data_IF_161067300007
#
_entry.id   IF_161067300007
#
_cell.length_a   1.000
_cell.length_b   1.000
_cell.length_c   1.000
_cell.angle_alpha   90.00
_cell.angle_beta   90.00
_cell.angle_gamma   90.00
#
_symmetry.space_group_name_H-M   'P 1'
#
loop_
_entity.id
_entity.type
_entity.pdbx_description
1 polymer ?
#
# COMPACT_ATOMS: atom_id res chain seq x y z
N UNK A 1 -19.94 3.23 -1.96
CA UNK A 1 -19.48 4.47 -1.78
C UNK A 1 -17.93 4.23 -0.84
N UNK A 2 -17.02 5.16 -1.38
CA UNK A 2 -16.02 5.04 0.12
C UNK A 2 -16.07 5.99 1.35
N UNK A 3 -15.09 5.67 1.98
CA UNK A 3 -14.88 6.72 2.77
C UNK A 3 -14.75 8.30 2.51
N UNK A 4 -15.02 9.36 3.61
CA UNK A 4 -14.46 10.60 2.88
C UNK A 4 -13.03 10.59 3.11
N UNK A 5 -12.24 11.66 2.46
CA UNK A 5 -10.58 11.75 1.91
C UNK A 5 -11.00 12.71 1.46
N UNK A 6 -10.29 13.72 2.34
CA UNK A 6 -9.85 15.38 1.35
C UNK A 6 -11.37 16.09 1.12
N UNK A 7 -12.41 15.87 2.05
CA UNK A 7 -13.30 16.37 2.32
C UNK A 7 -14.50 15.69 1.15
N UNK A 8 -14.38 14.89 0.07
CA UNK A 8 -15.05 14.13 -0.83
C UNK A 8 -15.06 12.78 -0.43
N UNK A 9 -16.28 12.14 -0.91
CA UNK A 9 -16.19 10.56 -0.85
C UNK A 9 -17.11 10.55 -2.35
N UNK A 10 -16.38 8.97 -2.44
CA UNK A 10 -16.43 8.47 -4.07
C UNK A 10 -18.24 7.49 -4.10
N UNK A 11 -19.24 8.11 -4.86
CA UNK A 11 -20.43 7.01 -4.85
C UNK A 11 -20.85 6.95 -6.29
N UNK A 12 -21.72 5.78 -6.25
CA UNK A 12 -21.94 5.67 -7.70
C UNK A 12 -23.20 6.12 -7.79
N UNK A 13 -23.36 6.31 -9.51
CA UNK A 13 -24.74 7.05 -9.97
C UNK A 13 -25.85 6.12 -9.67
N UNK A 14 -26.50 6.11 -9.41
CA UNK A 14 -27.42 5.05 -9.71
C UNK A 14 -28.06 3.99 -11.12
N UNK A 15 -27.73 4.65 -11.97
CA UNK A 15 -28.39 4.47 -13.30
C UNK A 15 -27.66 3.71 -13.83
N UNK A 16 -26.62 2.81 -13.45
CA UNK A 16 -24.85 1.91 -13.92
C UNK A 16 -25.43 0.72 -13.85
N UNK A 17 -25.94 0.17 -13.41
CA UNK A 17 -26.12 -1.20 -13.49
C UNK A 17 -26.46 -2.29 -14.94
N UNK A 18 -25.58 -1.97 -16.28
CA UNK A 18 -25.33 -2.73 -16.82
C UNK A 18 -24.31 -3.15 -17.54
N UNK A 19 -23.93 -4.35 -17.07
CA UNK A 19 -23.24 -5.79 -18.17
C UNK A 19 -21.15 -5.60 -17.57
N UNK A 20 -20.86 -6.21 -17.61
CA UNK A 20 -19.47 -6.58 -17.76
C UNK A 20 -18.82 -5.38 -18.18
N UNK A 21 -17.51 -5.14 -17.99
CA UNK A 21 -15.90 -4.55 -18.48
C UNK A 21 -16.85 -3.67 -19.25
N UNK A 22 -17.29 -2.61 -18.62
CA UNK A 22 -17.67 -1.00 -19.04
C UNK A 22 -17.37 -0.32 -17.60
N UNK A 23 -16.48 0.95 -17.79
CA UNK A 23 -16.38 1.94 -16.93
C UNK A 23 -17.83 2.56 -16.15
N UNK A 24 -17.86 2.80 -15.03
CA UNK A 24 -19.21 3.19 -14.52
C UNK A 24 -19.10 4.71 -13.75
N UNK A 25 -20.05 5.38 -14.25
CA UNK A 25 -19.87 7.09 -13.90
C UNK A 25 -19.73 6.80 -12.31
N UNK A 26 -19.31 7.44 -11.60
CA UNK A 26 -18.81 8.24 -10.12
C UNK A 26 -18.90 9.46 -10.58
N UNK A 27 -19.69 9.77 -8.60
CA UNK A 27 -19.10 11.18 -8.56
C UNK A 27 -18.95 11.16 -7.12
N UNK A 28 -17.99 12.13 -7.41
CA UNK A 28 -17.11 12.69 -5.98
C UNK A 28 -17.89 13.81 -5.01
N UNK A 29 -18.79 13.62 -3.94
CA UNK A 29 -19.38 14.45 -3.66
C UNK A 29 -19.17 15.01 -2.28
N UNK A 30 -19.07 16.22 -1.26
CA UNK A 30 -18.71 16.91 -0.45
C UNK A 30 -19.55 16.25 0.81
N UNK A 31 -19.05 17.20 1.89
CA UNK A 31 -20.03 16.56 3.16
C UNK A 31 -21.45 17.05 2.42
N UNK A 32 -21.98 17.86 2.20
CA UNK A 32 -23.40 18.43 2.23
C UNK A 32 -23.84 17.70 0.95
N UNK A 33 -22.96 16.78 0.58
CA UNK A 33 -23.50 16.03 -0.93
C UNK A 33 -23.70 16.55 -1.87
N UNK A 34 -23.34 17.49 -2.02
CA UNK A 34 -22.88 18.43 -3.65
C UNK A 34 -21.96 17.83 -4.28
N UNK A 35 -22.15 17.49 -6.01
CA UNK A 35 -21.44 16.70 -6.37
C UNK A 35 -20.00 17.86 -6.94
N UNK A 36 -18.74 17.60 -6.74
CA UNK A 36 -17.52 18.07 -7.05
C UNK A 36 -16.87 17.59 -8.46
N UNK A 37 -16.88 16.88 -8.64
CA UNK A 37 -16.50 15.78 -9.61
C UNK A 37 -17.33 14.96 -10.34
N UNK A 38 -17.24 14.17 -11.58
CA UNK A 38 -17.98 12.82 -11.73
C UNK A 38 -16.66 12.37 -12.97
N UNK A 39 -16.69 11.27 -12.95
CA UNK A 39 -15.71 10.35 -13.37
C UNK A 39 -16.35 8.76 -14.13
N UNK A 40 -16.22 8.50 -15.26
CA UNK A 40 -16.21 7.06 -15.89
C UNK A 40 -14.81 6.77 -14.71
N UNK A 41 -14.97 5.32 -14.04
CA UNK A 41 -14.24 4.39 -13.70
C UNK A 41 -14.39 3.12 -13.41
N UNK A 42 -13.43 1.93 -13.01
CA UNK A 42 -14.09 0.62 -12.77
C UNK A 42 -14.67 0.46 -11.83
N UNK A 43 -14.24 1.84 -10.66
CA UNK A 43 -14.44 1.18 -9.55
C UNK A 43 -14.17 2.44 -8.68
N UNK A 44 -14.52 2.58 -7.01
CA UNK A 44 -14.09 3.68 -6.29
C UNK A 44 -13.00 3.83 -6.15
N UNK A 45 -12.95 5.12 -6.23
CA UNK A 45 -11.36 6.02 -5.65
C UNK A 45 -11.93 6.63 -4.40
N UNK A 46 -10.19 7.08 -3.88
CA UNK A 46 -10.35 8.41 -3.03
C UNK A 46 -9.04 9.08 -3.11
N UNK A 47 -9.39 10.40 -3.02
CA UNK A 47 -8.26 11.80 -3.36
C UNK A 47 -7.40 11.30 -2.24
N UNK A 48 -5.91 11.36 -2.73
CA UNK A 48 -4.62 11.80 -1.55
C UNK A 48 -3.93 13.22 -2.10
N UNK A 49 -3.58 13.46 -1.11
CA UNK A 49 -2.74 15.08 -1.06
C UNK A 49 -3.68 16.34 -2.78
N UNK A 50 -4.82 15.58 -3.06
CA UNK A 50 -5.74 16.30 -3.68
C UNK A 50 -5.48 15.58 -5.13
N UNK A 51 -4.72 14.23 -5.19
CA UNK A 51 -4.94 13.64 -6.54
C UNK A 51 -5.80 11.90 -6.35
N UNK A 52 -5.97 11.51 -7.41
CA UNK A 52 -6.23 10.06 -7.30
C UNK A 52 -6.42 9.39 -8.21
N UNK A 53 -5.98 8.43 -8.06
CA UNK A 53 -5.39 7.13 -9.00
C UNK A 53 -6.73 6.00 -9.22
N UNK A 54 -7.14 6.57 -10.37
CA UNK A 54 -8.52 5.99 -10.88
C UNK A 54 -8.37 5.19 -11.77
N UNK A 55 -9.10 3.98 -11.66
CA UNK A 55 -8.78 2.64 -12.70
C UNK A 55 -10.21 2.70 -14.10
N UNK A 56 -9.78 3.08 -15.59
CA UNK A 56 -10.33 2.66 -16.32
C UNK A 56 -10.04 1.83 -17.11
N UNK A 57 -11.03 1.19 -18.56
CA UNK A 57 -10.36 0.74 -19.42
C UNK A 57 -9.18 0.22 -19.85
N UNK A 58 -8.83 1.52 -20.25
CA UNK A 58 -7.78 1.53 -20.68
C UNK A 58 -6.56 1.43 -19.91
N UNK A 59 -6.74 1.40 -19.01
CA UNK A 59 -5.43 1.46 -17.69
C UNK A 59 -6.11 2.18 -16.62
N UNK A 60 -4.80 2.73 -15.53
CA UNK A 60 -4.75 3.17 -14.31
C UNK A 60 -4.66 4.81 -14.85
N UNK A 61 -5.03 5.99 -13.99
CA UNK A 61 -4.91 7.39 -14.56
C UNK A 61 -4.56 8.15 -12.92
N UNK A 62 -3.65 9.38 -12.69
CA UNK A 62 -3.71 9.55 -11.62
C UNK A 62 -4.40 11.08 -12.60
N UNK A 63 -5.45 11.99 -11.58
CA UNK A 63 -6.09 13.07 -11.94
C UNK A 63 -5.80 13.71 -11.00
N UNK A 64 -6.34 14.81 -10.96
CA UNK A 64 -6.41 15.86 -10.02
C UNK A 64 -8.09 16.69 -9.32
N UNK A 65 -8.31 17.17 -8.36
CA UNK A 65 -9.85 17.66 -7.85
C UNK A 65 -10.44 18.32 -9.46
N UNK A 66 -10.17 18.60 -10.36
CA UNK A 66 -11.03 19.06 -11.56
C UNK A 66 -11.17 17.81 -12.69
N UNK A 67 -10.51 16.86 -11.73
CA UNK A 67 -10.66 15.80 -12.82
C UNK A 67 -9.90 15.58 -14.57
N UNK A 68 -8.87 16.59 -14.00
CA UNK A 68 -7.79 16.38 -15.16
C UNK A 68 -6.92 15.42 -15.17
N UNK A 69 -6.58 14.69 -16.39
CA UNK A 69 -5.50 13.74 -16.33
C UNK A 69 -4.09 13.98 -16.14
N UNK A 70 -3.38 13.79 -14.73
CA UNK A 70 -1.80 14.07 -14.90
C UNK A 70 -0.94 13.35 -15.31
N UNK A 71 -1.24 11.46 -15.34
CA UNK A 71 -0.25 10.33 -15.69
C UNK A 71 -0.79 9.57 -16.28
N UNK A 72 -0.43 8.27 -16.89
CA UNK A 72 -0.79 7.36 -17.16
C UNK A 72 -1.34 7.06 -18.82
N UNK A 73 -1.23 6.20 -19.16
CA UNK A 73 -2.35 4.90 -18.30
C UNK A 73 -1.24 3.95 -18.32
N UNK A 74 -1.30 3.62 -16.57
CA UNK A 74 -0.51 2.53 -16.63
C UNK A 74 -1.20 1.50 -16.34
N UNK A 75 -0.73 -0.12 -16.55
CA UNK A 75 -0.98 -1.36 -16.49
C UNK A 75 -1.38 -2.06 -15.22
N UNK A 76 -0.73 -1.45 -14.46
CA UNK A 76 -1.19 -1.38 -12.63
C UNK A 76 -0.43 -0.11 -12.14
N UNK A 77 -1.28 0.03 -10.51
CA UNK A 77 -1.39 0.98 -10.03
C UNK A 77 -2.19 0.84 -8.48
N UNK A 78 -1.33 0.99 -7.57
CA UNK A 78 -1.74 1.10 -6.69
C UNK A 78 -2.16 2.35 -5.76
N UNK A 79 -2.91 2.24 -4.79
CA UNK A 79 -3.35 3.93 -4.46
C UNK A 79 -2.01 4.29 -3.71
N UNK A 80 -2.18 5.82 -3.74
CA UNK A 80 -0.67 6.60 -2.78
C UNK A 80 -0.82 5.97 -1.50
N UNK A 81 0.25 6.31 -1.05
CA UNK A 81 0.71 5.94 0.52
C UNK A 81 2.43 6.79 0.76
N UNK A 82 2.06 7.46 1.96
CA UNK A 82 3.25 8.64 1.44
C UNK A 82 3.68 9.47 1.07
N UNK A 83 3.07 9.63 -0.36
CA UNK A 83 3.14 10.32 -1.63
C UNK A 83 3.69 9.53 -2.63
N UNK A 84 3.96 8.52 -2.85
CA UNK A 84 4.14 7.59 -3.61
C UNK A 84 3.32 6.40 -3.84
N UNK A 85 2.99 6.15 -5.46
CA UNK A 85 2.13 4.93 -6.05
C UNK A 85 3.18 3.83 -6.79
N UNK A 86 2.98 2.60 -6.52
CA UNK A 86 3.57 1.82 -7.16
C UNK A 86 2.73 1.64 -8.41
N UNK A 87 3.49 1.44 -9.62
CA UNK A 87 2.86 1.19 -10.74
C UNK A 87 3.45 0.64 -11.83
N UNK A 88 3.16 -0.04 -13.07
CA UNK A 88 3.62 -0.76 -14.14
C UNK A 88 3.02 0.03 -15.48
N UNK A 89 4.24 0.48 -16.17
CA UNK A 89 3.57 1.27 -17.42
C UNK A 89 3.30 0.18 -18.52
N UNK A 90 3.15 0.22 -19.87
CA UNK A 90 2.67 -0.48 -20.76
C UNK A 90 3.57 -1.09 -21.27
N UNK A 91 5.42 -0.72 -21.03
CA UNK A 91 6.54 -1.45 -21.79
C UNK A 91 6.45 -2.87 -20.29
N UNK A 92 5.91 -2.41 -19.24
CA UNK A 92 6.05 -3.63 -18.16
C UNK A 92 6.96 -3.21 -17.13
N UNK A 93 7.73 -1.87 -17.03
CA UNK A 93 8.44 -0.94 -16.02
C UNK A 93 7.92 -0.68 -15.16
N UNK A 94 8.25 -1.33 -13.53
CA UNK A 94 7.92 -1.45 -12.09
C UNK A 94 8.34 -0.14 -12.03
N UNK A 95 7.64 0.69 -10.59
CA UNK A 95 8.56 1.31 -9.87
C UNK A 95 7.69 2.42 -9.22
N UNK A 96 7.72 3.52 -8.52
CA UNK A 96 7.29 4.00 -8.07
C UNK A 96 7.20 5.67 -8.48
N UNK A 97 5.58 6.14 -8.19
CA UNK A 97 5.94 7.83 -9.00
C UNK A 97 5.23 8.73 -7.75
N UNK A 98 5.34 10.16 -7.89
CA UNK A 98 4.88 10.83 -6.41
C UNK A 98 3.55 11.24 -7.38
N UNK A 99 3.13 12.14 -6.62
CA UNK A 99 1.47 12.59 -6.90
C UNK A 99 1.26 13.31 -8.43
N UNK A 100 2.44 13.92 -8.79
CA UNK A 100 2.54 14.69 -9.93
C UNK A 100 2.44 13.76 -11.08
N UNK A 101 2.70 12.25 -11.09
CA UNK A 101 3.32 11.63 -11.99
C UNK A 101 4.51 10.87 -12.14
N UNK A 102 5.78 11.70 -11.80
CA UNK A 102 6.89 11.58 -12.15
C UNK A 102 7.53 10.25 -11.05
N UNK A 103 8.83 9.38 -12.22
CA UNK A 103 9.04 8.87 -11.13
C UNK A 103 9.99 9.26 -10.38
N UNK A 104 10.23 8.25 -9.36
CA UNK A 104 10.81 9.12 -7.94
C UNK A 104 11.97 7.86 -8.12
N UNK A 105 11.24 6.18 -8.07
CA UNK A 105 12.16 4.97 -7.90
C UNK A 105 11.70 3.85 -9.18
N UNK A 106 13.09 3.84 -9.96
CA UNK A 106 13.32 3.03 -10.57
C UNK A 106 13.70 1.39 -9.85
N UNK A 107 12.86 0.66 -10.42
CA UNK A 107 12.82 -0.79 -9.83
C UNK A 107 14.13 -1.40 -11.00
N UNK A 108 14.41 -2.78 -10.65
CA UNK A 108 14.96 -3.29 -11.55
C UNK A 108 14.49 -4.18 -12.87
N UNK A 109 14.83 -4.18 -13.98
CA UNK A 109 14.48 -4.99 -14.91
C UNK A 109 13.68 -6.21 -14.38
N UNK A 110 13.91 -6.90 -13.45
CA UNK A 110 13.28 -8.18 -13.33
C UNK A 110 12.48 -8.11 -12.21
N UNK A 111 12.12 -6.87 -11.54
CA UNK A 111 10.94 -6.97 -10.43
C UNK A 111 9.85 -6.99 -11.02
N UNK A 112 8.86 -7.38 -10.10
CA UNK A 112 7.90 -7.90 -10.62
C UNK A 112 6.82 -6.58 -9.22
N UNK A 113 5.58 -6.49 -9.94
CA UNK A 113 4.87 -5.48 -8.89
C UNK A 113 4.14 -6.33 -7.98
N UNK A 114 4.29 -7.82 -7.63
CA UNK A 114 4.13 -8.62 -6.76
C UNK A 114 5.44 -8.86 -5.20
N UNK A 115 6.55 -7.56 -6.21
CA UNK A 115 7.85 -8.15 -5.18
C UNK A 115 7.82 -7.08 -4.09
N UNK A 116 7.24 -6.03 -4.49
CA UNK A 116 7.24 -4.66 -3.34
C UNK A 116 5.95 -4.30 -2.58
N UNK A 117 5.92 -3.88 -1.28
CA UNK A 117 4.68 -3.50 -0.68
C UNK A 117 4.45 -2.35 -0.68
N UNK A 118 3.79 -1.14 -0.17
CA UNK A 118 2.99 0.25 -0.11
C UNK A 118 4.32 0.89 1.17
N UNK A 119 4.84 2.04 0.53
CA UNK A 119 4.87 2.47 1.96
C UNK A 119 4.23 3.15 2.81
N UNK A 120 5.14 2.46 4.24
CA UNK A 120 4.31 2.65 5.87
C UNK A 120 5.38 2.87 6.39
N UNK A 121 5.43 3.88 7.21
CA UNK A 121 6.64 4.41 7.98
C UNK A 121 7.80 4.86 7.37
N UNK A 122 7.38 5.17 6.42
CA UNK A 122 8.96 5.75 5.37
C UNK A 122 9.60 4.61 4.73
N UNK A 123 9.38 3.15 5.00
CA UNK A 123 9.42 2.30 4.34
C UNK A 123 8.47 1.02 3.53
N UNK A 124 8.90 1.05 2.52
CA UNK A 124 8.59 -0.17 1.20
C UNK A 124 9.14 -2.09 1.52
N UNK A 125 8.12 -3.01 1.65
CA UNK A 125 9.09 -3.97 1.53
C UNK A 125 9.14 -4.05 0.08
N UNK A 126 10.51 -5.10 -0.22
CA UNK A 126 10.71 -5.98 -1.14
C UNK A 126 11.20 -7.41 -0.88
N UNK A 127 10.59 -7.94 -2.22
CA UNK A 127 11.10 -10.03 -1.20
C UNK A 127 12.54 -10.28 -2.40
N UNK A 128 13.12 -11.01 -1.99
CA UNK A 128 14.14 -11.88 -2.85
C UNK A 128 13.61 -13.47 -2.31
N UNK A 129 14.61 -13.85 -2.95
CA UNK A 129 14.02 -15.63 -3.08
C UNK A 129 16.02 -15.56 -3.22
N UNK A 130 15.74 -16.70 -2.24
CA UNK A 130 17.43 -17.77 -1.82
C UNK A 130 17.04 -19.05 -1.59
N UNK A 131 17.84 -19.72 -2.19
CA UNK A 131 17.37 -21.62 -2.23
C UNK A 131 15.94 -21.50 -1.62
N UNK A 132 14.95 -21.41 -2.19
CA UNK A 132 13.49 -21.58 -2.30
C UNK A 132 13.11 -21.16 -1.22
N UNK A 133 13.31 -19.93 -0.20
CA UNK A 133 12.85 -19.48 0.61
C UNK A 133 13.06 -18.44 0.20
N UNK A 134 11.34 -17.50 0.43
CA UNK A 134 11.07 -15.94 0.84
C UNK A 134 11.86 -15.08 1.53
N UNK A 135 12.14 -14.10 1.11
CA UNK A 135 13.06 -13.11 1.95
C UNK A 135 12.49 -11.61 1.78
N UNK A 136 12.28 -10.99 3.17
CA UNK A 136 12.16 -9.43 2.61
C UNK A 136 13.27 -8.66 3.11
N UNK A 137 13.54 -7.54 2.36
CA UNK A 137 14.31 -6.47 2.30
C UNK A 137 13.43 -5.34 2.66
N UNK A 138 13.67 -3.96 3.03
CA UNK A 138 13.09 -3.01 3.02
C UNK A 138 14.08 -1.24 2.32
N UNK A 139 13.04 -0.79 1.58
CA UNK A 139 13.53 0.12 1.08
C UNK A 139 12.73 1.46 1.43
N UNK A 140 13.58 2.39 1.40
CA UNK A 140 12.82 3.66 2.02
C UNK A 140 12.31 4.69 0.62
N UNK A 141 11.79 6.02 1.17
CA UNK A 141 10.83 6.98 -0.09
C UNK A 141 12.26 7.77 -1.10
N UNK A 142 12.97 6.99 -1.04
CA UNK A 142 14.38 7.31 -2.12
C UNK A 142 14.78 6.24 -3.17
N UNK A 143 13.93 4.96 -2.64
CA UNK A 143 14.28 3.84 -3.40
C UNK A 143 16.08 3.18 -2.70
N UNK A 144 16.69 3.82 -1.54
CA UNK A 144 17.72 3.10 -0.82
C UNK A 144 17.67 1.95 -0.02
N UNK A 145 18.12 0.83 -0.22
CA UNK A 145 17.72 -0.35 0.23
C UNK A 145 18.68 0.08 2.02
N UNK A 146 17.42 0.33 3.13
CA UNK A 146 17.69 0.44 4.23
C UNK A 146 17.80 -1.11 5.29
N UNK A 147 17.16 -1.65 4.80
CA UNK A 147 17.05 -2.94 5.51
C UNK A 147 17.43 -3.68 4.12
N UNK A 148 18.73 -4.83 4.59
CA UNK A 148 19.14 -5.92 3.53
C UNK A 148 17.82 -6.72 3.11
N UNK A 149 17.75 -7.62 2.54
CA UNK A 149 16.88 -9.15 1.83
C UNK A 149 17.13 -10.04 3.00
N UNK A 150 17.40 -10.00 3.84
CA UNK A 150 17.52 -11.09 5.25
C UNK A 150 16.62 -11.43 6.06
N UNK A 151 15.26 -10.34 6.34
CA UNK A 151 14.28 -11.00 7.16
C UNK A 151 13.27 -12.22 6.52
N UNK A 152 12.98 -12.77 7.24
CA UNK A 152 12.35 -14.63 7.15
C UNK A 152 10.91 -13.88 6.94
N UNK A 153 9.94 -13.76 6.09
CA UNK A 153 8.48 -13.19 5.94
C UNK A 153 8.23 -12.00 6.91
N UNK A 154 8.86 -11.26 6.49
CA UNK A 154 8.78 -10.03 6.89
C UNK A 154 7.42 -9.00 6.62
N UNK A 155 6.73 -8.07 7.60
CA UNK A 155 5.60 -7.49 7.02
C UNK A 155 6.04 -5.66 6.69
N UNK A 156 4.72 -5.35 6.09
CA UNK A 156 5.34 -3.69 6.24
C UNK A 156 5.02 -3.23 7.73
N UNK A 157 5.60 -2.30 7.94
CA UNK A 157 6.09 -1.28 8.92
C UNK A 157 4.50 -0.94 9.49
N UNK A 158 4.39 -0.68 10.48
CA UNK A 158 3.08 -0.31 11.20
C UNK A 158 3.87 0.11 12.49
N UNK A 159 3.19 1.96 12.76
CA UNK A 159 3.60 2.22 14.05
C UNK A 159 5.01 2.37 14.16
N UNK A 160 6.07 2.29 13.05
CA UNK A 160 7.34 1.98 13.66
C UNK A 160 8.06 0.53 13.92
N UNK A 161 7.01 -0.64 14.01
CA UNK A 161 7.39 -1.69 13.72
C UNK A 161 7.12 -2.51 12.60
N UNK A 162 7.98 -3.63 12.65
CA UNK A 162 6.59 -4.68 11.53
C UNK A 162 7.26 -5.95 12.19
N UNK A 163 6.65 -7.16 11.94
CA UNK A 163 6.80 -8.39 12.25
C UNK A 163 7.20 -9.29 11.32
N UNK A 164 8.32 -10.28 12.07
CA UNK A 164 8.64 -11.48 11.01
C UNK A 164 8.56 -12.44 11.79
N UNK A 165 9.15 -13.88 10.69
CA UNK A 165 9.01 -14.72 11.43
C UNK A 165 10.17 -15.27 11.63
N UNK A 166 10.50 -15.85 13.09
CA UNK A 166 11.73 -16.27 13.68
C UNK A 166 11.87 -18.09 13.33
N UNK A 167 13.03 -18.56 13.53
CA UNK A 167 12.60 -20.12 13.31
C UNK A 167 11.87 -20.61 13.95
N UNK A 168 11.58 -22.23 13.50
CA UNK A 168 10.52 -22.78 14.54
C UNK A 168 9.49 -22.21 14.28
N UNK A 169 8.42 -21.47 13.47
CA UNK A 169 7.43 -21.62 13.43
C UNK A 169 6.57 -19.70 14.25
N UNK A 170 7.28 -19.71 15.22
CA UNK A 170 7.57 -18.52 16.00
C UNK A 170 7.53 -16.87 15.21
N UNK A 171 7.30 -16.20 15.74
CA UNK A 171 7.19 -14.45 15.30
C UNK A 171 7.73 -13.53 15.68
N UNK A 172 8.10 -12.36 16.05
CA UNK A 172 8.71 -11.14 16.52
C UNK A 172 8.37 -10.03 15.54
N UNK A 173 8.79 -9.12 16.47
CA UNK A 173 8.98 -7.77 16.03
C UNK A 173 10.54 -7.14 15.81
N UNK A 174 10.54 -6.12 15.02
CA UNK A 174 11.63 -6.00 14.21
C UNK A 174 11.04 -4.11 14.42
N UNK A 175 12.55 -3.25 14.92
CA UNK A 175 12.49 -1.85 14.43
C UNK A 175 12.63 -1.47 13.47
N UNK A 176 12.82 -0.32 12.84
CA UNK A 176 13.12 0.35 11.26
C UNK A 176 14.72 -0.25 11.43
N UNK A 177 15.18 -0.14 11.89
CA UNK A 177 16.60 -0.55 11.65
C UNK A 177 16.81 -2.13 11.09
N UNK A 178 15.52 -3.01 11.31
CA UNK A 178 15.46 -4.14 11.05
C UNK A 178 16.25 -5.22 12.37
N UNK A 179 16.66 -4.35 13.62
CA UNK A 179 17.01 -4.78 14.59
C UNK A 179 16.02 -5.93 15.55
N UNK A 180 15.80 -7.22 15.85
CA UNK A 180 14.70 -7.62 16.60
C UNK A 180 14.62 -7.06 17.90
N UNK A 181 13.74 -7.08 18.41
CA UNK A 181 12.94 -6.44 19.54
C UNK A 181 12.90 -7.80 20.32
N UNK A 182 13.10 -7.15 21.94
CA UNK A 182 12.87 -8.20 22.38
C UNK A 182 10.86 -8.10 23.81
N UNK A 183 10.40 -8.55 22.30
CA UNK A 183 8.99 -9.34 23.27
C UNK A 183 8.83 -10.36 23.74
N UNK A 184 9.60 -11.03 22.92
CA UNK A 184 9.54 -12.55 23.53
C UNK A 184 8.96 -13.28 22.14
N UNK A 185 8.75 -14.34 22.43
CA UNK A 185 8.52 -15.27 21.12
C UNK A 185 6.53 -15.49 21.29
N UNK A 186 5.47 -15.34 20.32
CA UNK A 186 4.93 -15.64 19.75
C UNK A 186 4.25 -17.38 18.33
N UNK A 187 3.29 -17.53 18.91
CA UNK A 187 2.92 -18.49 17.80
C UNK A 187 2.25 -17.55 16.59
N UNK A 188 1.28 -16.09 16.70
CA UNK A 188 1.50 -15.93 16.27
C UNK A 188 1.01 -14.01 16.53
N UNK A 189 1.10 -13.34 15.38
CA UNK A 189 1.35 -11.71 16.01
C UNK A 189 0.45 -11.48 14.81
N UNK A 190 0.44 -9.87 15.42
CA UNK A 190 -0.60 -8.82 14.53
C UNK A 190 0.33 -7.31 14.32
N UNK A 191 -0.14 -6.59 13.11
CA UNK A 191 0.10 -5.38 13.04
C UNK A 191 -0.14 -4.35 14.64
N UNK A 192 0.80 -3.25 15.06
CA UNK A 192 0.11 -2.60 15.90
C UNK A 192 -0.65 -1.24 15.42
N UNK A 193 -1.45 -1.07 16.22
CA UNK A 193 -2.45 0.13 15.93
C UNK A 193 -2.47 0.41 17.43
N UNK A 194 -2.49 1.99 17.43
CA UNK A 194 -3.18 2.69 18.14
C UNK A 194 -2.27 2.50 19.63
N UNK A 195 -0.74 1.80 19.13
CA UNK A 195 0.42 1.54 20.62
C UNK A 195 0.23 0.78 21.34
N UNK A 196 -0.87 -0.85 19.84
CA UNK A 196 -1.05 -1.96 20.99
C UNK A 196 -0.61 -3.04 19.89
N UNK A 197 -0.43 -4.52 20.15
CA UNK A 197 -0.66 -5.69 19.13
C UNK A 197 -1.19 -6.42 20.05
N UNK A 198 -2.03 -7.27 18.68
CA UNK A 198 -3.11 -8.51 19.21
C UNK A 198 -1.52 -9.48 19.69
N UNK A 199 -1.04 -10.28 20.32
CA UNK A 199 -0.20 -11.51 20.25
C UNK A 199 -0.80 -12.38 20.59
N UNK A 200 -0.17 -13.68 20.09
CA UNK A 200 -0.83 -15.49 20.49
C UNK A 200 0.46 -16.33 21.07
N UNK A 201 0.27 -16.10 22.48
CA UNK A 201 1.43 -16.94 22.90
C UNK A 201 0.57 -18.65 23.52
N UNK A 202 1.10 -19.52 22.75
CA UNK A 202 0.57 -21.26 23.07
C UNK A 202 -0.62 -21.03 22.39
N UNK A 203 -1.74 -21.11 23.23
CA UNK A 203 -3.00 -21.30 22.66
C UNK A 203 -3.81 -19.70 23.48
N UNK A 204 -3.31 -18.95 23.99
CA UNK A 204 -4.06 -17.62 24.47
C UNK A 204 -3.44 -16.33 23.41
N UNK A 205 -4.55 -15.42 23.40
CA UNK A 205 -4.59 -14.63 23.32
C UNK A 205 -4.26 -13.14 23.81
N UNK A 206 -3.47 -12.69 23.62
CA UNK A 206 -3.29 -11.21 24.91
C UNK A 206 -2.88 -10.20 23.93
N UNK A 207 -2.85 -8.74 24.51
CA UNK A 207 -1.77 -7.76 24.10
C UNK A 207 -0.68 -7.46 24.24
N UNK A 208 0.08 -6.77 23.80
CA UNK A 208 1.69 -6.02 23.96
C UNK A 208 1.34 -4.67 23.63
N UNK A 209 2.04 -3.68 24.59
CA UNK A 209 2.32 -2.65 24.56
C UNK A 209 3.72 -2.41 23.40
N UNK A 210 4.29 -1.15 22.89
CA UNK A 210 5.48 -1.05 22.43
C UNK A 210 6.46 -1.28 22.99
N UNK A 211 6.80 -1.55 24.40
CA UNK A 211 7.67 -1.95 25.58
C UNK A 211 7.91 -3.37 25.43
N UNK A 212 7.18 -4.27 24.88
CA UNK A 212 6.43 -5.52 24.73
C UNK A 212 5.64 -6.30 26.24
N UNK A 213 4.96 -5.23 26.65
CA UNK A 213 3.96 -5.15 28.12
C UNK A 213 3.02 -6.09 28.06
#
# INVERSE_FOLDING_TARGET
ASDFSHGLACVIKEDYFSGNDKDYAFQFVDQNGDVQLEAEMRGPSSFYQERAMIQKTEGNFIINMQGDVLAGPFTKATSFSEGLARVEDPNGKVGFINTDGEWIIHLPENASFSNYGLFSCGLATFHCQEQGQRYTGYINTKGEVEIPCSIWKGSGFNEDMAFYKAKYLNYGYINKDGEPLDFGEFSQVFPFSEGIACVKKMRDFGFINKKGE
#
